data_IF_245079388101
#
_entry.id   IF_245079388101
#
_cell.length_a   1.000
_cell.length_b   1.000
_cell.length_c   1.000
_cell.angle_alpha   90.00
_cell.angle_beta   90.00
_cell.angle_gamma   90.00
#
_symmetry.space_group_name_H-M   'P 1'
#
loop_
_entity.id
_entity.type
_entity.pdbx_description
1 polymer ?
#
# COMPACT_ATOMS: atom_id res chain seq x y z
N UNK A 1 16.22 20.01 -26.86
CA UNK A 1 15.39 19.16 -25.99
C UNK A 1 15.98 18.24 -25.48
N UNK A 2 16.50 18.38 -24.70
CA UNK A 2 16.99 17.00 -23.68
C UNK A 2 16.25 15.60 -23.42
N UNK A 3 16.80 14.41 -23.79
CA UNK A 3 15.59 13.18 -22.86
C UNK A 3 16.36 12.48 -21.75
N UNK A 4 15.42 12.56 -20.97
CA UNK A 4 15.76 12.17 -19.49
C UNK A 4 14.78 10.89 -19.19
N UNK A 5 15.03 10.19 -18.36
CA UNK A 5 15.20 9.03 -17.54
C UNK A 5 14.32 9.52 -16.21
N UNK A 6 13.56 9.23 -15.47
CA UNK A 6 13.16 9.77 -14.48
C UNK A 6 12.67 8.55 -13.52
N UNK A 7 12.46 9.22 -12.43
CA UNK A 7 12.00 8.44 -11.19
C UNK A 7 10.26 9.52 -10.71
N UNK A 8 9.22 9.36 -10.69
CA UNK A 8 8.29 9.94 -10.51
C UNK A 8 8.04 9.61 -8.65
N UNK A 9 8.64 10.65 -7.63
CA UNK A 9 8.47 11.28 -6.58
C UNK A 9 7.15 11.48 -6.09
N UNK A 10 6.50 12.41 -6.77
CA UNK A 10 5.47 12.85 -6.43
C UNK A 10 4.19 12.96 -7.38
N UNK A 11 3.00 12.70 -7.59
CA UNK A 11 1.69 13.12 -8.12
C UNK A 11 0.76 13.86 -7.38
N UNK A 12 0.74 14.91 -8.14
CA UNK A 12 -0.82 15.82 -7.49
C UNK A 12 -1.19 16.36 -8.65
N UNK A 13 -2.63 16.05 -9.22
CA UNK A 13 -3.94 16.55 -10.20
C UNK A 13 -2.80 15.75 -11.08
N UNK A 14 -2.87 17.04 -12.02
CA UNK A 14 -1.54 16.82 -13.21
C UNK A 14 0.06 16.97 -13.55
N UNK A 15 0.49 17.29 -12.23
CA UNK A 15 1.49 17.69 -11.81
C UNK A 15 2.27 16.39 -11.79
N UNK A 16 3.63 16.05 -12.19
CA UNK A 16 4.67 15.26 -11.53
C UNK A 16 5.78 15.48 -11.50
N UNK A 17 6.29 15.41 -10.13
CA UNK A 17 7.98 15.48 -9.96
C UNK A 17 8.92 14.14 -10.19
N UNK A 18 9.02 14.35 -11.38
CA UNK A 18 10.53 13.45 -11.77
C UNK A 18 11.81 13.87 -11.12
N UNK A 19 12.54 12.97 -10.57
CA UNK A 19 13.64 12.89 -10.15
C UNK A 19 14.49 12.27 -11.31
N UNK A 20 15.32 12.94 -11.47
CA UNK A 20 16.66 12.56 -12.49
C UNK A 20 18.18 13.23 -11.99
N UNK A 21 18.80 11.62 -11.80
CA UNK A 21 20.11 12.40 -10.85
C UNK A 21 19.86 12.82 -9.95
N UNK A 22 20.16 13.90 -9.46
CA UNK A 22 20.36 15.08 -8.27
C UNK A 22 19.30 16.47 -8.44
N UNK A 23 18.47 15.98 -9.53
CA UNK A 23 17.54 17.64 -10.00
C UNK A 23 16.29 17.07 -10.21
N UNK A 24 14.96 17.61 -9.63
CA UNK A 24 13.68 17.82 -9.94
C UNK A 24 13.19 18.59 -11.32
N UNK A 25 12.47 17.83 -11.25
CA UNK A 25 11.90 18.49 -12.54
C UNK A 25 9.86 18.27 -12.57
N UNK A 26 9.34 19.29 -12.44
CA UNK A 26 7.92 19.37 -12.83
C UNK A 26 7.21 19.30 -13.70
N UNK A 27 6.66 18.23 -14.35
CA UNK A 27 6.29 17.44 -15.62
C UNK A 27 5.09 17.00 -15.41
N UNK A 28 4.26 17.51 -16.48
CA UNK A 28 3.12 17.05 -17.29
C UNK A 28 2.80 16.36 -18.55
N UNK A 29 2.19 15.55 -18.66
CA UNK A 29 1.48 14.80 -19.48
C UNK A 29 1.16 15.51 -21.14
N UNK A 30 1.22 14.33 -22.09
CA UNK A 30 0.56 15.60 -23.26
C UNK A 30 -0.67 15.00 -23.55
N UNK A 31 -1.65 14.33 -22.61
CA UNK A 31 -3.13 14.32 -22.55
C UNK A 31 -4.37 14.68 -21.58
N UNK A 32 -5.77 13.65 -21.69
CA UNK A 32 -6.04 14.38 -20.61
C UNK A 32 -6.45 13.38 -19.57
N UNK A 33 -5.89 11.89 -19.81
CA UNK A 33 -5.45 10.36 -18.92
C UNK A 33 -4.07 10.64 -18.74
N UNK A 34 -3.98 10.30 -17.32
CA UNK A 34 -3.12 10.03 -16.88
C UNK A 34 -2.87 8.81 -15.85
N UNK A 35 -2.07 7.67 -16.32
CA UNK A 35 -2.06 6.38 -15.49
C UNK A 35 -0.59 6.52 -14.57
N UNK A 36 -0.22 7.84 -14.53
CA UNK A 36 1.08 7.92 -13.73
C UNK A 36 1.15 7.31 -12.29
N UNK A 37 1.69 6.95 -11.64
CA UNK A 37 2.01 6.80 -10.30
C UNK A 37 3.21 7.27 -9.61
N UNK A 38 3.16 7.44 -8.35
CA UNK A 38 4.58 7.39 -7.12
C UNK A 38 5.34 6.32 -7.38
N UNK A 39 6.55 6.17 -7.32
CA UNK A 39 7.57 4.81 -7.62
C UNK A 39 7.43 4.62 -9.57
N UNK A 40 6.58 5.15 -10.59
CA UNK A 40 7.02 4.86 -11.97
C UNK A 40 8.24 5.66 -12.50
N UNK A 41 8.95 4.73 -13.24
CA UNK A 41 10.27 5.16 -14.33
C UNK A 41 9.90 5.90 -14.96
N UNK A 42 9.79 6.85 -15.92
CA UNK A 42 9.24 7.19 -17.06
C UNK A 42 11.03 7.95 -18.00
N UNK A 43 10.64 8.14 -19.18
CA UNK A 43 10.68 9.14 -19.81
C UNK A 43 10.32 10.36 -20.32
N UNK A 44 11.10 11.47 -20.25
CA UNK A 44 10.64 12.36 -20.28
C UNK A 44 11.56 14.04 -21.08
N UNK A 45 10.82 14.42 -21.53
CA UNK A 45 11.92 15.66 -22.01
C UNK A 45 11.65 17.11 -21.86
N UNK A 46 12.89 17.19 -21.43
CA UNK A 46 12.96 18.48 -20.65
C UNK A 46 12.62 19.57 -21.48
N UNK A 47 11.86 20.75 -21.21
CA UNK A 47 11.11 21.87 -21.67
C UNK A 47 11.91 23.24 -21.46
N UNK A 48 11.89 23.48 -20.43
CA UNK A 48 12.37 24.51 -19.72
C UNK A 48 13.53 24.15 -18.46
N UNK A 49 14.44 24.53 -17.56
CA UNK A 49 15.31 24.08 -16.70
C UNK A 49 14.64 23.26 -15.49
N UNK A 50 13.41 23.19 -15.31
CA UNK A 50 13.20 22.47 -13.99
C UNK A 50 12.13 21.85 -14.59
N UNK A 51 11.15 22.03 -15.85
CA UNK A 51 10.14 21.59 -16.21
C UNK A 51 10.13 20.62 -17.22
N UNK A 52 9.18 19.55 -17.46
CA UNK A 52 9.02 17.97 -18.70
C UNK A 52 8.32 17.90 -18.83
N UNK A 53 8.33 17.08 -19.97
CA UNK A 53 6.61 16.97 -20.27
C UNK A 53 6.93 14.94 -20.21
N UNK A 54 6.20 14.21 -20.02
CA UNK A 54 6.26 12.74 -19.69
C UNK A 54 6.15 11.89 -21.00
N UNK A 55 7.12 11.40 -21.49
CA UNK A 55 6.41 10.81 -23.11
C UNK A 55 6.13 9.02 -22.94
N UNK A 56 6.58 8.67 -21.65
CA UNK A 56 6.75 7.08 -21.68
C UNK A 56 6.95 6.95 -20.51
N UNK A 57 5.98 6.05 -19.67
CA UNK A 57 5.86 4.93 -18.43
C UNK A 57 6.76 3.50 -18.82
N UNK A 58 8.12 3.83 -18.30
CA UNK A 58 9.09 2.24 -18.39
C UNK A 58 8.14 0.95 -17.97
N UNK A 59 8.40 0.00 -18.19
CA UNK A 59 7.68 -1.29 -17.73
C UNK A 59 7.67 -1.40 -16.18
N UNK A 60 6.47 -1.57 -15.27
CA UNK A 60 6.31 -1.66 -13.89
C UNK A 60 6.50 -3.15 -13.65
N UNK A 61 7.22 -3.56 -12.77
CA UNK A 61 7.20 -4.90 -11.86
C UNK A 61 5.79 -4.47 -10.63
N UNK A 62 5.20 -3.55 -10.54
CA UNK A 62 4.21 -3.97 -9.83
C UNK A 62 3.68 -2.49 -9.57
N UNK A 63 1.91 -2.78 -9.38
CA UNK A 63 0.75 -1.74 -9.49
C UNK A 63 -0.14 -1.85 -8.05
N UNK A 64 0.30 -0.98 -7.12
CA UNK A 64 -1.07 -0.74 -6.12
C UNK A 64 -2.03 0.10 -6.77
N UNK A 65 -3.31 -0.13 -6.86
CA UNK A 65 -4.55 0.57 -6.58
C UNK A 65 -5.25 0.84 -5.34
N UNK A 66 -6.11 1.79 -5.20
CA UNK A 66 -6.96 1.97 -4.44
C UNK A 66 -8.37 2.19 -5.10
N UNK A 67 -9.08 1.45 -5.26
CA UNK A 67 -10.40 2.26 -6.02
C UNK A 67 -11.86 1.77 -5.13
N UNK A 68 -12.81 3.01 -5.58
CA UNK A 68 -13.96 2.83 -4.74
C UNK A 68 -14.74 2.34 -6.18
N UNK A 69 -16.46 2.41 -5.96
CA UNK A 69 -17.35 2.06 -7.16
C UNK A 69 -17.14 2.80 -7.91
N UNK A 70 -16.66 4.22 -8.09
CA UNK A 70 -16.66 5.26 -9.29
C UNK A 70 -15.57 5.01 -9.75
N UNK A 71 -14.43 4.96 -9.02
CA UNK A 71 -12.87 5.39 -9.60
C UNK A 71 -11.49 4.53 -8.66
N UNK A 72 -10.94 4.12 -9.86
CA UNK A 72 -9.63 3.64 -9.46
C UNK A 72 -8.81 4.84 -9.19
N UNK A 73 -7.81 4.66 -7.97
CA UNK A 73 -6.75 5.65 -8.13
C UNK A 73 -5.21 5.20 -7.88
N UNK A 74 -4.34 5.27 -8.54
CA UNK A 74 -3.14 4.69 -8.44
C UNK A 74 -2.70 5.20 -7.07
N UNK A 75 -1.80 4.29 -6.25
CA UNK A 75 -1.08 4.46 -5.38
C UNK A 75 0.13 5.13 -5.10
N UNK A 76 1.00 3.71 -6.31
CA UNK A 76 2.19 2.97 -6.08
C UNK A 76 2.62 2.27 -7.09
N UNK A 77 3.77 2.79 -7.85
CA UNK A 77 4.29 1.81 -9.12
C UNK A 77 5.72 1.38 -8.22
N UNK A 78 6.08 -0.13 -8.80
CA UNK A 78 7.01 -1.13 -8.40
C UNK A 78 7.55 -0.79 -6.87
N UNK A 79 6.81 -0.97 -5.86
CA UNK A 79 6.40 -1.34 -4.54
C UNK A 79 6.82 -2.94 -4.40
N UNK A 80 8.01 -3.00 -4.02
CA UNK A 80 8.16 -4.25 -3.65
C UNK A 80 7.54 -5.13 -2.10
N UNK A 81 7.52 -3.85 -1.10
CA UNK A 81 6.66 -4.66 0.19
C UNK A 81 5.74 -3.16 0.55
N UNK A 82 4.84 -3.75 1.50
CA UNK A 82 3.94 -2.76 1.92
C UNK A 82 3.86 -3.16 3.32
N UNK A 83 4.28 -1.81 4.31
CA UNK A 83 4.06 -2.13 6.02
C UNK A 83 2.75 -1.30 5.62
N UNK A 84 1.95 -1.90 6.70
CA UNK A 84 0.74 -1.55 7.00
C UNK A 84 0.67 -1.40 8.82
N UNK A 85 0.81 0.13 9.09
CA UNK A 85 0.83 0.86 10.06
C UNK A 85 -0.51 0.43 10.97
N UNK A 86 -0.26 0.42 12.35
CA UNK A 86 -1.33 -0.31 12.59
C UNK A 86 -0.87 0.38 14.58
N UNK A 87 -1.71 0.65 15.51
CA UNK A 87 -1.23 1.39 16.42
C UNK A 87 -2.31 0.79 17.86
N UNK A 88 -1.96 0.90 18.98
CA UNK A 88 -2.96 0.51 20.04
C UNK A 88 -3.71 1.94 20.14
N UNK A 89 -3.41 2.70 20.33
CA UNK A 89 -4.45 4.28 20.20
C UNK A 89 -3.90 5.12 19.15
N UNK A 90 -5.05 5.43 18.06
CA UNK A 90 -6.21 5.32 18.25
C UNK A 90 -6.53 3.84 17.30
N UNK A 91 -8.02 3.16 18.01
CA UNK A 91 -7.62 1.63 17.54
C UNK A 91 -7.87 1.77 15.98
N UNK A 92 -7.23 0.49 15.72
CA UNK A 92 -7.33 0.10 13.87
C UNK A 92 -8.24 -0.56 13.63
N UNK A 93 -8.50 -0.57 12.32
CA UNK A 93 -9.85 -1.40 11.72
C UNK A 93 -9.03 -2.27 10.61
N UNK A 94 -9.78 -3.76 11.49
CA UNK A 94 -9.27 -4.87 11.13
C UNK A 94 -9.78 -5.26 9.87
N UNK A 95 -11.12 -4.68 9.09
CA UNK A 95 -11.40 -4.49 7.80
C UNK A 95 -10.24 -3.80 7.00
N UNK A 96 -9.70 -2.68 7.24
CA UNK A 96 -8.65 -1.79 6.21
C UNK A 96 -7.38 -3.36 6.44
N UNK A 97 -7.24 -3.84 7.25
CA UNK A 97 -5.64 -4.45 7.61
C UNK A 97 -6.09 -5.35 6.50
N UNK A 98 -7.08 -6.53 6.30
CA UNK A 98 -7.46 -7.74 5.22
C UNK A 98 -7.58 -6.93 4.04
N UNK A 99 -8.56 -6.42 3.99
CA UNK A 99 -8.17 -5.37 2.74
C UNK A 99 -6.76 -5.41 2.11
N UNK A 100 -5.84 -4.55 2.55
CA UNK A 100 -4.78 -4.37 2.27
C UNK A 100 -3.99 -5.67 2.10
N UNK A 101 -4.08 -6.30 2.61
CA UNK A 101 -2.97 -7.55 2.91
C UNK A 101 -3.70 -8.45 1.18
N UNK A 102 -5.15 -8.80 1.37
CA UNK A 102 -5.84 -9.13 -0.40
C UNK A 102 -5.04 -8.00 -1.29
N UNK A 103 -4.74 -6.63 -1.18
CA UNK A 103 -4.61 -6.11 -2.58
C UNK A 103 -2.94 -6.18 -2.77
N UNK A 104 -2.13 -6.63 -1.76
CA UNK A 104 -1.05 -6.75 -1.34
C UNK A 104 -0.71 -8.26 -2.01
N UNK A 105 -1.48 -9.25 -1.80
CA UNK A 105 -1.44 -10.54 -2.71
C UNK A 105 -1.59 -10.78 -4.22
N UNK A 106 -2.73 -10.30 -3.95
CA UNK A 106 -3.27 -10.00 -5.52
C UNK A 106 -2.29 -8.85 -6.54
N UNK A 107 -1.27 -8.45 -6.21
CA UNK A 107 0.01 -7.71 -6.67
C UNK A 107 1.48 -8.96 -6.40
N UNK A 108 1.52 -9.43 -5.75
CA UNK A 108 2.74 -10.20 -5.09
C UNK A 108 3.74 -9.50 -4.44
N UNK A 109 2.99 -8.33 -4.00
CA UNK A 109 3.56 -6.94 -3.27
C UNK A 109 3.78 -7.98 -1.79
N UNK A 110 5.00 -8.23 -0.71
CA UNK A 110 5.67 -8.82 0.64
C UNK A 110 4.60 -7.95 1.73
N UNK A 111 4.39 -8.37 2.29
CA UNK A 111 3.07 -7.66 3.60
C UNK A 111 3.19 -7.85 4.57
N UNK A 112 4.14 -6.51 5.70
CA UNK A 112 4.43 -6.66 7.15
C UNK A 112 3.72 -6.01 8.06
N UNK A 113 2.86 -6.23 9.20
CA UNK A 113 2.30 -5.36 10.10
C UNK A 113 3.00 -4.80 10.76
N UNK A 114 2.69 -3.67 11.25
CA UNK A 114 3.53 -2.93 12.18
C UNK A 114 2.37 -2.10 13.37
N UNK A 115 3.12 -2.57 14.66
CA UNK A 115 1.99 -2.68 16.03
C UNK A 115 2.87 -1.16 16.55
N UNK A 116 3.02 -0.16 16.07
CA UNK A 116 3.13 1.07 16.79
C UNK A 116 2.54 1.54 18.11
N UNK A 117 3.42 2.59 18.57
CA UNK A 117 2.66 2.88 20.41
C UNK A 117 2.71 2.06 21.45
N UNK A 118 3.26 0.71 21.14
CA UNK A 118 2.73 -0.38 22.56
C UNK A 118 4.10 0.07 23.96
N UNK A 119 3.94 1.35 23.77
CA UNK A 119 4.36 2.64 24.91
C UNK A 119 2.96 2.57 25.78
N UNK A 120 1.57 2.06 24.74
CA UNK A 120 0.51 2.91 25.30
C UNK A 120 0.15 1.60 26.14
N UNK A 121 0.41 0.92 26.92
CA UNK A 121 0.25 -0.50 27.59
C UNK A 121 -1.18 -1.20 27.72
N UNK A 122 -2.21 0.09 28.15
CA UNK A 122 -4.04 -0.49 28.60
C UNK A 122 -4.47 -1.13 27.48
N UNK A 123 -4.21 -1.12 26.27
CA UNK A 123 -4.77 -1.67 24.72
C UNK A 123 -3.91 -2.67 24.54
N UNK A 124 -2.65 -2.50 24.62
CA UNK A 124 -1.66 -3.42 23.62
C UNK A 124 -1.90 -5.30 23.72
N UNK A 125 -2.54 -5.75 24.91
CA UNK A 125 -2.84 -7.05 24.61
C UNK A 125 -3.97 -7.15 23.81
N UNK A 126 -4.95 -6.61 23.92
CA UNK A 126 -6.53 -6.59 22.93
C UNK A 126 -5.60 -6.10 21.32
N UNK A 127 -4.55 -4.98 20.99
CA UNK A 127 -4.10 -5.41 19.73
C UNK A 127 -3.45 -6.61 19.20
N UNK A 128 -2.86 -7.47 20.35
CA UNK A 128 -1.81 -8.18 20.14
C UNK A 128 -2.28 -9.37 20.01
N UNK A 129 -3.85 -9.58 20.74
CA UNK A 129 -5.14 -10.75 20.32
C UNK A 129 -5.67 -10.09 18.87
N UNK A 130 -5.72 -9.06 18.78
CA UNK A 130 -6.68 -9.18 17.33
C UNK A 130 -5.47 -9.29 16.17
N UNK A 131 -4.28 -8.67 16.17
CA UNK A 131 -3.44 -9.31 15.26
C UNK A 131 -2.53 -10.58 15.17
N UNK A 132 -3.13 -11.49 15.93
CA UNK A 132 -2.83 -12.64 15.83
C UNK A 132 -3.14 -13.85 14.57
N UNK A 133 -4.12 -12.98 14.41
CA UNK A 133 -5.06 -14.13 12.98
C UNK A 133 -3.80 -13.53 12.34
N UNK A 134 -3.71 -12.60 11.62
CA UNK A 134 -2.99 -12.74 10.63
C UNK A 134 -1.40 -12.76 10.89
N UNK A 135 -0.71 -13.15 12.20
CA UNK A 135 0.32 -13.76 12.16
C UNK A 135 0.41 -15.63 11.80
N UNK A 136 -0.62 -15.90 12.32
CA UNK A 136 -0.97 -17.22 12.25
C UNK A 136 -1.26 -17.39 10.62
N UNK A 137 -1.77 -16.23 9.93
CA UNK A 137 -1.35 -16.38 8.32
C UNK A 137 -0.67 -16.62 7.59
N UNK A 138 1.06 -16.21 8.10
CA UNK A 138 2.23 -16.08 8.34
C UNK A 138 2.72 -14.61 7.67
N UNK A 139 1.76 -13.75 7.74
CA UNK A 139 2.34 -12.39 7.78
C UNK A 139 3.13 -11.78 9.12
N UNK A 140 4.33 -11.44 8.71
CA UNK A 140 5.45 -11.07 10.14
C UNK A 140 4.43 -9.74 10.31
N UNK A 141 4.48 -9.70 12.09
CA UNK A 141 3.99 -8.80 13.34
C UNK A 141 5.38 -8.37 13.51
N UNK A 142 5.49 -6.56 13.69
CA UNK A 142 6.60 -6.12 14.59
C UNK A 142 5.90 -4.87 15.35
N UNK A 143 6.38 -5.43 16.76
CA UNK A 143 6.14 -4.25 17.99
C UNK A 143 7.50 -3.20 17.91
N UNK A 144 6.95 -1.99 18.30
CA UNK A 144 7.67 -0.73 18.30
C UNK A 144 7.05 0.52 18.96
N UNK A 145 7.77 1.31 19.00
CA UNK A 145 7.57 2.41 19.73
C UNK A 145 7.99 3.69 18.96
N UNK A 146 7.98 4.13 18.17
CA UNK A 146 8.96 5.18 17.34
C UNK A 146 8.77 6.80 18.39
N UNK A 147 8.02 6.95 19.18
CA UNK A 147 8.65 7.91 19.96
C UNK A 147 9.47 7.80 20.83
N UNK A 148 8.53 6.80 21.81
CA UNK A 148 10.07 6.19 23.24
C UNK A 148 11.01 5.35 22.40
N UNK A 149 11.28 4.37 21.75
CA UNK A 149 11.56 3.80 21.76
C UNK A 149 12.77 3.51 20.26
N UNK A 150 12.88 4.96 20.15
CA UNK A 150 13.13 5.74 18.62
C UNK A 150 14.37 4.66 17.57
N UNK A 151 15.69 4.47 18.38
CA UNK A 151 17.06 3.46 17.95
C UNK A 151 16.39 2.46 17.77
N UNK A 152 15.71 1.53 18.85
CA UNK A 152 15.54 0.30 18.39
C UNK A 152 14.53 0.13 17.48
N UNK A 153 13.54 0.67 17.18
CA UNK A 153 12.58 1.03 16.35
C UNK A 153 13.33 1.18 14.73
N UNK A 154 14.48 2.09 14.88
CA UNK A 154 15.39 2.40 13.71
C UNK A 154 16.07 1.10 13.32
N UNK A 155 16.92 0.48 14.36
CA UNK A 155 17.42 -0.94 14.19
C UNK A 155 16.70 -1.68 13.88
N UNK A 156 15.27 -1.99 14.25
CA UNK A 156 14.88 -3.11 13.66
C UNK A 156 14.17 -3.02 12.26
N UNK A 157 13.72 -1.84 11.89
CA UNK A 157 12.91 -1.40 10.93
C UNK A 157 14.11 -1.37 9.22
N UNK A 158 15.41 -0.87 9.70
CA UNK A 158 16.61 -0.45 8.67
C UNK A 158 16.74 -1.48 8.03
N UNK A 159 17.22 -3.10 8.45
CA UNK A 159 17.42 -4.39 8.04
C UNK A 159 16.04 -4.60 6.77
N UNK A 160 15.21 -4.74 7.08
CA UNK A 160 13.76 -4.74 6.35
C UNK A 160 13.37 -4.00 5.26
N UNK A 161 13.74 -2.39 5.14
CA UNK A 161 14.10 -1.85 4.12
C UNK A 161 14.89 -1.42 2.93
N UNK A 162 16.45 -2.19 4.15
CA UNK A 162 17.40 -2.65 2.59
C UNK A 162 17.03 -2.95 1.00
N UNK A 163 17.38 -2.79 0.33
CA UNK A 163 16.90 -2.92 -1.46
C UNK A 163 15.29 -2.98 -1.56
N UNK A 164 14.83 -2.32 -0.76
CA UNK A 164 13.19 -2.50 -0.65
C UNK A 164 12.70 -1.31 -1.49
N UNK A 165 11.82 -0.88 -2.24
CA UNK A 165 10.73 0.00 -2.19
C UNK A 165 9.51 -0.46 -1.83
N UNK A 166 9.18 0.41 -0.46
CA UNK A 166 8.42 0.47 1.04
C UNK A 166 7.51 1.53 0.93
N UNK A 167 6.17 0.39 0.73
CA UNK A 167 4.75 1.91 0.87
C UNK A 167 4.48 1.20 2.07
N UNK A 168 4.20 2.94 3.26
CA UNK A 168 3.99 2.71 4.46
C UNK A 168 1.90 3.23 3.83
N UNK A 169 0.70 2.31 4.79
CA UNK A 169 -0.07 2.61 4.54
C UNK A 169 -0.67 2.48 5.90
N UNK A 170 -1.94 3.07 6.42
CA UNK A 170 -2.63 3.10 7.42
C UNK A 170 -3.62 3.60 7.83
N UNK A 171 -4.35 3.98 9.01
CA UNK A 171 -5.27 5.28 9.23
C UNK A 171 -4.74 6.22 9.95
N UNK A 172 -5.09 7.30 10.07
CA UNK A 172 -4.91 8.61 10.22
C UNK A 172 -4.49 8.28 12.23
N UNK A 173 -3.57 9.00 12.35
CA UNK A 173 -2.89 9.12 13.68
C UNK A 173 -2.59 7.64 13.91
N UNK A 174 -1.98 6.34 13.20
CA UNK A 174 -1.17 4.98 13.85
C UNK A 174 0.59 5.80 13.41
N UNK A 175 0.91 6.75 13.20
CA UNK A 175 2.18 7.21 13.36
C UNK A 175 3.29 7.20 12.23
N UNK A 176 2.70 7.16 11.29
CA UNK A 176 3.37 6.72 9.51
C UNK A 176 4.45 7.64 10.04
N UNK A 177 3.88 9.33 9.91
CA UNK A 177 4.88 10.22 9.41
C UNK A 177 5.84 10.14 10.84
N UNK A 178 5.91 9.49 12.12
CA UNK A 178 6.49 9.39 13.26
C UNK A 178 7.71 8.50 12.39
N UNK A 179 6.74 7.34 11.81
CA UNK A 179 7.98 6.36 11.30
C UNK A 179 9.08 6.86 10.09
N UNK A 180 8.43 7.71 9.24
CA UNK A 180 9.09 8.38 8.16
C UNK A 180 10.19 9.57 8.75
N UNK A 181 9.47 10.10 9.41
CA UNK A 181 10.98 11.27 9.88
C UNK A 181 12.21 10.50 10.76
N UNK A 182 11.71 9.23 11.30
CA UNK A 182 12.44 8.58 12.11
C UNK A 182 13.83 7.69 11.04
N UNK A 183 13.24 7.13 10.15
CA UNK A 183 13.83 6.58 9.00
C UNK A 183 14.32 6.94 7.79
N UNK A 184 14.00 8.24 7.43
CA UNK A 184 14.54 9.05 6.11
C UNK A 184 15.35 10.15 6.50
N UNK A 185 16.29 10.85 6.88
CA UNK A 185 17.19 12.11 7.37
C UNK A 185 16.42 13.18 6.29
N UNK A 186 15.92 14.40 6.83
CA UNK A 186 15.43 15.39 7.00
C UNK A 186 14.64 15.38 5.79
N UNK A 187 13.67 13.99 6.03
CA UNK A 187 12.35 14.17 5.89
C UNK A 187 11.04 15.11 5.55
N UNK A 188 11.56 15.70 6.57
CA UNK A 188 10.51 16.99 6.46
C UNK A 188 10.83 17.99 5.71
N UNK A 189 11.85 18.25 5.32
CA UNK A 189 12.85 19.52 4.98
C UNK A 189 11.98 18.91 2.78
N UNK A 190 12.49 17.21 2.42
CA UNK A 190 12.22 16.94 1.25
C UNK A 190 10.82 16.79 1.38
N UNK A 191 9.65 16.39 2.27
CA UNK A 191 7.90 16.64 2.59
C UNK A 191 7.67 18.59 1.85
N UNK A 192 8.87 19.43 2.57
CA UNK A 192 8.19 20.32 2.20
C UNK A 192 8.67 20.95 1.10
N UNK A 193 9.95 20.45 0.13
CA UNK A 193 10.05 21.28 -0.71
C UNK A 193 9.28 20.31 -2.19
N UNK A 194 8.85 19.28 -2.20
CA UNK A 194 7.83 18.26 -2.76
C UNK A 194 6.31 19.49 -3.00
N UNK A 195 6.02 19.87 -1.55
CA UNK A 195 5.13 19.99 -1.26
C UNK A 195 4.85 21.32 -1.78
N UNK A 196 5.86 22.31 -2.14
CA UNK A 196 5.94 23.46 -2.80
C UNK A 196 6.21 23.84 -4.02
N UNK A 197 6.72 22.67 -4.64
CA UNK A 197 6.75 22.33 -6.17
C UNK A 197 5.45 21.82 -6.77
N UNK A 198 4.44 21.09 -6.19
CA UNK A 198 3.57 20.51 -6.20
C UNK A 198 1.94 22.14 -6.15
N UNK A 199 2.06 22.69 -5.59
CA UNK A 199 1.45 24.02 -5.42
C UNK A 199 0.22 23.03 -4.28
N UNK A 200 0.43 22.34 -2.96
CA UNK A 200 -0.11 21.64 -2.15
C UNK A 200 0.14 21.87 -1.00
N UNK A 201 -0.87 22.58 -0.11
CA UNK A 201 -1.25 22.76 1.87
C UNK A 201 -0.11 22.01 2.27
N UNK A 202 0.60 22.91 3.41
CA UNK A 202 1.52 22.55 4.42
C UNK A 202 1.44 21.24 5.87
N UNK A 203 0.21 20.91 5.30
CA UNK A 203 -0.57 20.25 6.85
C UNK A 203 -0.97 19.08 7.18
N UNK A 204 -1.15 18.21 5.82
CA UNK A 204 -1.71 16.96 6.08
C UNK A 204 -1.21 16.14 4.53
N UNK A 205 -1.26 14.96 4.40
CA UNK A 205 -0.25 14.33 3.66
C UNK A 205 -1.47 14.02 2.38
N UNK A 206 -1.10 14.61 1.75
CA UNK A 206 -3.02 14.91 0.40
C UNK A 206 -2.82 13.61 -0.71
N UNK A 207 -0.93 13.42 -0.48
CA UNK A 207 -0.83 12.59 -1.78
C UNK A 207 0.48 11.80 -1.68
N UNK A 208 0.67 10.90 -2.45
CA UNK A 208 1.98 9.78 -1.83
C UNK A 208 2.91 10.33 -2.72
N UNK A 209 4.12 9.96 -1.70
CA UNK A 209 4.93 10.92 -1.88
C UNK A 209 6.55 9.60 -1.48
N UNK A 210 7.17 9.59 -2.36
CA UNK A 210 8.60 8.88 -2.62
C UNK A 210 9.69 9.12 -1.70
N UNK A 211 10.33 8.95 -0.69
CA UNK A 211 11.12 9.34 0.12
C UNK A 211 12.69 8.43 0.07
N UNK A 212 13.97 8.95 -0.67
CA UNK A 212 14.93 8.14 -0.87
C UNK A 212 15.34 7.84 0.27
N UNK A 213 16.37 6.48 0.98
CA UNK A 213 17.08 6.18 1.82
C UNK A 213 18.13 5.82 1.66
N UNK A 214 18.44 4.76 0.54
CA UNK A 214 19.76 5.29 -0.09
C UNK A 214 19.24 4.87 -1.78
N UNK A 215 20.64 4.65 -2.35
CA UNK A 215 20.50 4.38 -3.92
C UNK A 215 19.89 2.97 -3.99
N UNK A 216 19.11 2.24 -3.35
CA UNK A 216 18.76 0.88 -3.81
C UNK A 216 16.91 1.33 -2.40
N UNK A 217 16.86 1.55 -1.88
CA UNK A 217 15.81 1.80 -0.95
C UNK A 217 15.21 2.77 -1.00
N UNK A 218 13.98 3.03 -0.89
CA UNK A 218 13.28 3.96 -0.61
C UNK A 218 11.58 3.61 -0.13
N UNK A 219 11.24 4.49 0.56
CA UNK A 219 9.76 4.85 1.36
C UNK A 219 9.00 5.87 0.69
N UNK A 220 7.86 5.18 0.52
CA UNK A 220 6.44 5.81 -0.38
C UNK A 220 5.86 6.61 1.00
N UNK A 221 5.37 7.37 1.54
CA UNK A 221 4.37 7.93 2.14
C UNK A 221 3.27 8.15 1.55
N UNK A 222 1.90 7.78 2.39
CA UNK A 222 0.94 7.36 1.76
C UNK A 222 -0.49 8.49 2.33
N UNK A 223 -1.56 9.31 1.90
CA UNK A 223 -2.17 9.52 3.06
C UNK A 223 -3.25 8.59 3.90
N UNK A 224 -2.96 9.17 4.73
CA UNK A 224 -3.89 8.03 5.78
C UNK A 224 -5.33 7.58 5.42
N UNK A 225 -5.83 6.64 5.33
CA UNK A 225 -6.73 5.93 4.22
C UNK A 225 -7.90 5.45 5.56
N UNK A 226 -8.81 5.96 5.64
CA UNK A 226 -10.50 5.45 6.29
C UNK A 226 -10.76 4.23 5.30
N UNK A 227 -10.88 3.93 4.09
CA UNK A 227 -11.62 2.47 3.58
C UNK A 227 -10.25 2.38 2.35
N UNK A 228 -10.50 0.98 2.32
CA UNK A 228 -9.54 0.39 1.03
C UNK A 228 -10.30 -0.37 0.19
N UNK A 229 -10.77 0.43 -1.18
CA UNK A 229 -11.53 -0.42 -1.90
C UNK A 229 -11.03 -1.35 -2.77
N UNK A 230 -11.25 -2.34 -3.36
CA UNK A 230 -10.83 -3.45 -3.96
C UNK A 230 -11.36 -3.31 -5.56
N UNK A 231 -12.24 -2.39 -5.97
CA UNK A 231 -13.32 -2.71 -6.67
C UNK A 231 -12.45 -3.41 -8.22
N UNK A 232 -11.33 -3.18 -8.63
CA UNK A 232 -10.40 -3.54 -10.04
C UNK A 232 -10.43 -4.61 -9.88
N UNK A 233 -10.06 -5.59 -8.86
CA UNK A 233 -9.81 -7.10 -8.83
C UNK A 233 -10.77 -7.48 -9.32
N UNK A 234 -10.60 -8.83 -10.26
CA UNK A 234 -11.85 -9.61 -10.49
C UNK A 234 -12.04 -11.13 -9.76
N UNK A 235 -13.00 -11.77 -9.40
CA UNK A 235 -13.33 -12.80 -8.65
C UNK A 235 -12.16 -13.71 -8.77
N UNK A 236 -11.91 -14.22 -9.74
CA UNK A 236 -10.65 -15.21 -10.19
C UNK A 236 -9.37 -14.55 -9.15
N UNK A 237 -9.20 -13.15 -8.97
CA UNK A 237 -8.18 -12.55 -8.42
C UNK A 237 -8.55 -12.29 -6.90
N UNK A 238 -9.77 -12.26 -6.66
CA UNK A 238 -9.98 -12.17 -5.05
C UNK A 238 -9.64 -13.87 -4.63
N UNK A 239 -10.24 -14.36 -4.98
CA UNK A 239 -10.08 -16.02 -4.64
C UNK A 239 -9.01 -16.32 -3.99
N UNK A 240 -7.38 -15.84 -5.09
CA UNK A 240 -6.41 -16.13 -5.28
C UNK A 240 -5.54 -15.02 -3.97
N UNK A 241 -6.13 -14.05 -4.03
CA UNK A 241 -5.65 -13.40 -2.78
C UNK A 241 -5.64 -13.59 -1.22
N UNK A 242 -6.06 -14.99 -1.41
CA UNK A 242 -6.53 -15.12 0.09
C UNK A 242 -5.38 -16.66 0.09
N UNK A 243 -4.76 -16.37 0.49
CA UNK A 243 -3.47 -17.49 1.21
C UNK A 243 -4.06 -18.42 1.48
N UNK A 244 -5.32 -18.58 2.84
CA UNK A 244 -5.73 -19.65 3.52
C UNK A 244 -6.83 -20.49 2.32
N UNK A 245 -7.53 -20.02 1.31
CA UNK A 245 -7.95 -20.58 0.28
C UNK A 245 -7.31 -21.36 -0.64
N UNK A 246 -5.66 -21.38 -0.96
CA UNK A 246 -5.15 -22.06 -1.74
C UNK A 246 -4.85 -23.66 -2.09
N UNK A 247 -5.76 -24.26 -0.46
CA UNK A 247 -5.35 -25.91 -0.26
C UNK A 247 -6.69 -26.20 -0.38
N UNK A 248 -7.21 -25.45 -0.59
CA UNK A 248 -8.63 -25.76 -0.91
C UNK A 248 -9.31 -25.15 -2.51
N UNK A 249 -9.03 -24.35 -3.30
CA UNK A 249 -8.97 -23.78 -4.62
C UNK A 249 -9.32 -25.67 -5.39
N UNK A 250 -10.03 -25.51 -6.32
CA UNK A 250 -10.03 -26.83 -7.30
C UNK A 250 -11.02 -27.94 -7.16
N UNK A 251 -10.92 -27.64 -5.41
CA UNK A 251 -11.19 -29.19 -4.85
C UNK A 251 -13.24 -29.10 -4.42
N UNK A 252 -14.00 -28.03 -4.98
CA UNK A 252 -15.23 -27.74 -5.08
C UNK A 252 -15.68 -28.85 -6.06
N UNK A 253 -17.12 -29.42 -5.99
CA UNK A 253 -17.99 -30.13 -6.54
C UNK A 253 -18.29 -29.21 -8.34
N UNK A 254 -18.37 -28.02 -7.93
CA UNK A 254 -18.65 -27.04 -8.98
C UNK A 254 -17.53 -26.07 -9.51
N UNK A 255 -16.86 -26.37 -10.84
CA UNK A 255 -15.68 -25.65 -11.62
C UNK A 255 -16.11 -23.85 -11.68
N UNK A 256 -17.20 -23.96 -11.38
CA UNK A 256 -17.82 -22.32 -11.19
C UNK A 256 -18.08 -22.07 -10.01
N UNK A 257 -17.47 -22.57 -8.76
CA UNK A 257 -17.66 -22.29 -7.25
C UNK A 257 -17.47 -20.62 -6.93
N UNK A 258 -18.46 -20.27 -6.43
CA UNK A 258 -17.47 -18.89 -5.93
C UNK A 258 -17.72 -18.68 -4.60
N UNK A 259 -17.93 -20.09 -3.74
CA UNK A 259 -17.39 -20.12 -2.48
C UNK A 259 -18.42 -19.42 -1.33
N UNK A 260 -19.34 -19.20 -1.73
CA UNK A 260 -20.31 -18.57 -0.99
C UNK A 260 -21.65 -19.06 -0.39
N UNK A 261 -22.23 -20.06 -1.09
CA UNK A 261 -23.39 -21.24 -0.34
C UNK A 261 -23.21 -22.25 -1.20
N UNK A 262 -22.46 -22.36 -2.23
CA UNK A 262 -22.87 -23.56 -2.80
C UNK A 262 -22.93 -25.49 -1.97
N UNK A 263 -23.55 -26.27 -2.38
CA UNK A 263 -23.35 -27.46 -1.87
C UNK A 263 -22.07 -27.95 -2.42
N UNK A 264 -21.79 -29.28 -1.25
CA UNK A 264 -19.77 -29.41 -1.43
C UNK A 264 -19.28 -28.57 -1.94
N UNK A 265 -18.98 -27.04 -1.44
CA UNK A 265 -18.08 -26.66 -1.44
C UNK A 265 -16.83 -26.55 -0.61
N UNK A 266 -15.60 -27.39 -1.25
CA UNK A 266 -14.39 -27.15 -0.32
C UNK A 266 -14.06 -26.55 0.68
N UNK A 267 -14.30 -25.11 0.09
CA UNK A 267 -14.04 -23.93 0.84
C UNK A 267 -14.82 -23.32 2.57
N UNK A 268 -16.19 -23.67 2.13
CA UNK A 268 -17.36 -23.66 2.72
C UNK A 268 -16.94 -24.65 3.78
N UNK A 269 -16.38 -26.09 3.42
CA UNK A 269 -15.87 -27.16 4.28
C UNK A 269 -15.35 -26.95 5.61
N UNK A 270 -13.97 -26.01 4.60
CA UNK A 270 -12.84 -25.47 5.34
C UNK A 270 -13.34 -24.46 6.38
N UNK A 271 -14.04 -24.20 6.14
CA UNK A 271 -14.70 -22.97 7.68
C UNK A 271 -15.53 -23.13 8.54
N UNK A 272 -16.37 -24.55 7.80
CA UNK A 272 -17.01 -25.49 9.13
C UNK A 272 -16.12 -26.09 10.24
N UNK A 273 -14.66 -26.68 9.09
CA UNK A 273 -13.72 -27.39 10.19
C UNK A 273 -12.48 -26.58 10.95
N UNK A 274 -13.10 -25.23 10.97
CA UNK A 274 -12.13 -24.24 11.71
C UNK A 274 -10.97 -23.81 10.81
N UNK A 275 -10.93 -24.47 9.77
CA UNK A 275 -9.04 -24.41 8.75
C UNK A 275 -9.05 -23.13 8.30
N UNK A 276 -9.83 -22.66 8.37
CA UNK A 276 -10.28 -20.86 7.47
C UNK A 276 -11.35 -20.25 8.93
N UNK A 277 -10.80 -18.92 9.30
CA UNK A 277 -11.31 -18.46 10.06
C UNK A 277 -12.54 -17.76 9.00
N UNK A 278 -13.38 -17.36 10.36
CA UNK A 278 -15.12 -17.31 9.15
C UNK A 278 -15.02 -15.84 9.06
N UNK A 279 -14.40 -15.19 9.79
CA UNK A 279 -14.04 -13.83 9.48
C UNK A 279 -13.32 -13.07 8.16
N UNK A 280 -12.34 -13.76 7.85
CA UNK A 280 -11.84 -13.70 6.60
C UNK A 280 -12.48 -13.86 5.65
N UNK A 281 -13.32 -15.53 5.80
CA UNK A 281 -14.66 -15.96 4.74
C UNK A 281 -15.81 -14.70 4.29
N UNK A 282 -15.92 -14.17 5.03
CA UNK A 282 -17.06 -12.69 5.32
C UNK A 282 -16.37 -11.86 4.92
N UNK A 283 -15.36 -11.57 4.99
CA UNK A 283 -14.49 -10.40 4.21
C UNK A 283 -14.68 -10.91 2.69
N UNK A 284 -14.08 -12.18 1.89
CA UNK A 284 -13.90 -12.75 1.26
C UNK A 284 -15.33 -12.30 0.01
N UNK A 285 -16.64 -12.51 1.20
CA UNK A 285 -17.76 -12.59 0.44
C UNK A 285 -18.49 -10.95 0.21
N UNK A 286 -18.17 -10.01 1.28
CA UNK A 286 -17.94 -8.60 0.84
C UNK A 286 -17.32 -8.53 -0.07
N UNK A 287 -16.01 -8.43 -0.53
CA UNK A 287 -15.58 -8.32 -1.37
C UNK A 287 -16.01 -8.79 -2.87
N UNK A 288 -15.96 -9.79 -2.75
CA UNK A 288 -16.72 -10.88 -3.76
C UNK A 288 -18.16 -9.87 -4.26
N UNK A 289 -19.03 -9.43 -3.29
CA UNK A 289 -20.19 -8.74 -3.79
C UNK A 289 -20.02 -6.77 -4.36
N UNK A 290 -18.83 -6.60 -3.96
CA UNK A 290 -18.12 -5.30 -4.21
C UNK A 290 -18.05 -5.33 -5.55
N UNK A 291 -17.01 -5.59 -5.76
CA UNK A 291 -16.48 -6.99 -7.26
C UNK A 291 -17.94 -6.74 -8.40
N UNK A 292 -18.83 -7.50 -7.60
CA UNK A 292 -20.11 -7.67 -9.11
C UNK A 292 -20.91 -6.25 -8.86
N UNK A 293 -20.85 -5.04 -8.14
CA UNK A 293 -21.22 -3.90 -8.27
C UNK A 293 -20.46 -3.04 -9.27
N UNK A 294 -19.68 -3.57 -9.88
CA UNK A 294 -19.07 -2.62 -11.02
C UNK A 294 -20.23 -1.70 -11.63
N UNK A 295 -20.40 -0.27 -11.73
CA UNK A 295 -20.99 0.40 -12.50
C UNK A 295 -20.16 0.95 -13.48
N UNK A 296 -20.36 0.10 -14.78
CA UNK A 296 -19.78 0.66 -15.98
C UNK A 296 -19.76 2.06 -16.38
#
# INVERSE_FOLDING_TARGET
>A
MTEHNGLIIAAHGRHYLAQSEDKLYLCVTRGKKSDIATGDRVRFKETSPDQGVIEEILPRTTLLYRSDQYKSKLLAANVSQLFIVVATEPGFSDDLISRALVAANATGIAAHLLLNKIDLEPRLNAARERLKLYAELGYPVHEMSARLHPEETRAQLLPLLTGQSTILIGQSGMGKSSLVNLLVPDADMAVTEISQRLDSGKHTTTFTRLLTLDENSSIIDSPGFQEFGLYHLSEGMLERAFPEFEAHLGLCRFYNCHHVNEPDCALLAAVKAGQINPVRHELYRQLLHEASQKLY
#
